data_IF_109634549086
#
_entry.id   IF_109634549086
#
_cell.length_a   1.000
_cell.length_b   1.000
_cell.length_c   1.000
_cell.angle_alpha   90.00
_cell.angle_beta   90.00
_cell.angle_gamma   90.00
#
_symmetry.space_group_name_H-M   'P 1'
#
loop_
_entity.id
_entity.type
_entity.pdbx_description
1 polymer ?
#
# COMPACT_ATOMS: atom_id res chain seq x y z
N UNK A 1 -14.98 -12.23 18.64
CA UNK A 1 -16.06 -11.35 19.32
C UNK A 1 -15.85 -9.50 19.18
N UNK A 2 -14.61 -9.34 18.93
CA UNK A 2 -14.69 -7.64 18.71
C UNK A 2 -15.48 -7.49 17.36
N UNK A 3 -15.17 -7.95 16.24
CA UNK A 3 -15.26 -7.92 14.48
C UNK A 3 -16.70 -7.98 14.64
N UNK A 4 -17.81 -8.38 14.84
CA UNK A 4 -19.30 -8.30 14.37
C UNK A 4 -19.89 -7.11 15.20
N UNK A 5 -19.02 -6.38 16.55
CA UNK A 5 -19.94 -4.85 16.62
C UNK A 5 -19.23 -4.13 15.67
N UNK A 6 -18.28 -3.94 15.14
CA UNK A 6 -17.65 -3.02 14.39
C UNK A 6 -18.69 -3.06 12.75
N UNK A 7 -18.81 -4.28 12.68
CA UNK A 7 -19.79 -4.68 11.52
C UNK A 7 -21.02 -4.13 11.68
N UNK A 8 -21.76 -4.51 13.07
CA UNK A 8 -23.19 -3.24 13.05
C UNK A 8 -23.03 -1.99 13.57
N UNK A 9 -21.64 -1.53 13.64
CA UNK A 9 -21.43 -0.20 13.93
C UNK A 9 -21.81 0.71 13.13
N UNK A 10 -20.74 -0.06 11.78
CA UNK A 10 -20.49 0.66 10.54
C UNK A 10 -22.18 0.59 9.87
N UNK A 11 -22.84 -0.55 9.42
CA UNK A 11 -24.13 -0.32 8.89
C UNK A 11 -25.17 0.16 10.02
N UNK A 12 -24.89 0.58 10.92
CA UNK A 12 -25.84 1.65 12.33
C UNK A 12 -25.40 3.27 11.71
N UNK A 13 -23.98 3.03 11.48
CA UNK A 13 -23.45 4.81 11.03
C UNK A 13 -23.81 4.82 10.05
N UNK A 14 -23.69 4.21 8.68
CA UNK A 14 -24.05 4.66 7.25
C UNK A 14 -25.98 4.85 7.51
N UNK A 15 -26.90 3.91 8.50
CA UNK A 15 -28.20 3.89 7.93
C UNK A 15 -28.66 5.59 8.74
N UNK A 16 -27.84 5.75 9.96
CA UNK A 16 -28.24 6.96 10.59
C UNK A 16 -28.01 7.89 10.25
N UNK A 17 -26.53 8.04 9.50
CA UNK A 17 -25.57 9.29 8.80
C UNK A 17 -25.53 9.60 7.53
N UNK A 18 -26.52 9.82 6.75
CA UNK A 18 -25.93 9.53 5.52
C UNK A 18 -25.33 10.31 4.82
N UNK A 19 -25.08 11.97 5.19
CA UNK A 19 -24.15 12.67 4.57
C UNK A 19 -22.64 12.45 5.57
N UNK A 20 -22.06 11.50 5.79
CA UNK A 20 -20.87 11.00 6.55
C UNK A 20 -19.71 11.02 5.57
N UNK A 21 -18.82 12.17 5.99
CA UNK A 21 -17.74 12.31 5.17
C UNK A 21 -16.35 11.83 5.89
N UNK A 22 -16.64 11.12 6.83
CA UNK A 22 -15.51 10.61 7.67
C UNK A 22 -16.05 9.41 8.18
N UNK A 23 -15.03 8.36 7.89
CA UNK A 23 -15.37 7.28 8.32
C UNK A 23 -13.86 6.54 8.83
N UNK A 24 -14.22 6.44 9.89
CA UNK A 24 -12.32 6.10 10.99
C UNK A 24 -13.03 5.27 11.94
N UNK A 25 -12.80 4.20 12.07
CA UNK A 25 -12.71 3.21 13.40
C UNK A 25 -11.24 3.01 13.47
N UNK A 26 -11.12 3.19 14.69
CA UNK A 26 -9.75 2.84 15.86
C UNK A 26 -9.97 1.67 16.93
N UNK A 27 -10.28 0.79 16.51
CA UNK A 27 -10.77 -0.36 17.46
C UNK A 27 -9.72 -1.24 18.23
N UNK A 28 -9.36 -0.72 18.82
CA UNK A 28 -7.93 -1.23 19.82
C UNK A 28 -8.00 -3.08 20.33
N UNK A 29 -9.02 -3.04 19.84
CA UNK A 29 -9.58 -4.94 19.87
C UNK A 29 -8.70 -5.55 18.85
N UNK A 30 -8.76 -4.56 17.74
CA UNK A 30 -7.96 -5.27 16.28
C UNK A 30 -6.59 -5.17 16.51
N UNK A 31 -6.12 -6.30 16.49
CA UNK A 31 -4.11 -6.40 16.58
C UNK A 31 -3.84 -5.17 15.91
N UNK A 32 -2.93 -4.60 16.32
CA UNK A 32 -2.19 -3.83 15.08
C UNK A 32 -1.08 -4.68 13.75
N UNK A 33 -0.69 -6.05 14.78
CA UNK A 33 0.14 -6.67 14.34
C UNK A 33 -0.52 -8.41 13.76
N UNK A 34 -0.12 -8.86 13.06
CA UNK A 34 -0.43 -10.34 12.96
C UNK A 34 -1.07 -10.23 11.63
N UNK A 35 -2.25 -11.46 11.54
CA UNK A 35 -2.60 -12.21 10.86
C UNK A 35 -4.24 -12.51 11.10
N UNK A 36 -5.15 -11.32 11.42
CA UNK A 36 -6.44 -11.53 11.83
C UNK A 36 -7.17 -12.42 11.00
N UNK A 37 -7.75 -13.67 11.26
CA UNK A 37 -8.24 -14.24 10.80
C UNK A 37 -9.93 -13.58 11.25
N UNK A 38 -10.40 -13.32 9.61
CA UNK A 38 -11.43 -12.64 9.53
C UNK A 38 -12.19 -13.85 8.93
N UNK A 39 -13.62 -14.07 9.40
CA UNK A 39 -14.59 -15.08 9.40
C UNK A 39 -15.29 -14.06 8.15
N UNK A 40 -15.63 -12.91 8.10
CA UNK A 40 -16.79 -12.15 7.51
C UNK A 40 -15.79 -10.86 6.93
N UNK A 41 -15.38 -10.58 5.73
CA UNK A 41 -15.26 -9.84 4.89
C UNK A 41 -16.22 -8.41 4.97
N UNK A 42 -15.91 -7.32 4.70
CA UNK A 42 -16.98 -6.04 5.68
C UNK A 42 -17.12 -5.33 3.66
N UNK A 43 -18.75 -4.97 4.20
CA UNK A 43 -19.14 -4.30 2.83
C UNK A 43 -19.27 -2.65 3.04
N UNK A 44 -18.87 -2.15 2.55
CA UNK A 44 -18.92 -0.49 2.46
C UNK A 44 -20.29 0.18 1.69
N UNK A 45 -21.10 0.43 2.24
CA UNK A 45 -22.42 0.65 2.08
C UNK A 45 -22.06 2.07 0.51
N UNK A 46 -22.61 2.15 -0.44
CA UNK A 46 -22.71 2.67 -1.58
C UNK A 46 -23.92 3.75 -1.01
N UNK A 47 -24.22 4.18 -0.34
CA UNK A 47 -24.94 4.90 0.26
C UNK A 47 -24.12 6.29 0.58
N UNK A 48 -23.24 5.85 1.13
CA UNK A 48 -22.53 6.76 1.98
C UNK A 48 -21.15 7.35 1.00
N UNK A 49 -20.65 6.28 -0.06
CA UNK A 49 -19.62 6.36 -1.40
C UNK A 49 -19.98 8.24 -1.72
N UNK A 50 -20.57 8.54 -2.50
CA UNK A 50 -21.25 10.15 -2.50
C UNK A 50 -20.63 10.95 -1.42
N UNK A 51 -20.33 10.71 -0.41
CA UNK A 51 -20.40 12.04 0.69
C UNK A 51 -18.60 11.71 1.29
N UNK A 52 -18.35 10.12 1.46
CA UNK A 52 -17.08 10.19 2.37
C UNK A 52 -15.72 10.72 1.34
N UNK A 53 -15.05 11.34 1.93
CA UNK A 53 -13.90 12.35 1.44
C UNK A 53 -12.72 11.36 2.58
N UNK A 54 -13.44 10.63 3.71
CA UNK A 54 -11.75 9.62 4.29
C UNK A 54 -12.30 8.35 5.02
N UNK A 55 -11.53 7.45 4.68
CA UNK A 55 -11.98 5.80 4.92
C UNK A 55 -10.43 5.54 5.57
N UNK A 56 -11.12 5.53 7.00
CA UNK A 56 -9.39 4.71 8.13
C UNK A 56 -10.24 3.68 8.69
N UNK A 57 -9.86 2.17 8.09
CA UNK A 57 -10.64 1.25 9.06
C UNK A 57 -9.28 -0.34 9.41
N UNK A 58 -9.03 -0.37 10.41
CA UNK A 58 -8.06 -1.27 10.25
C UNK A 58 -8.94 -3.00 9.92
N UNK A 59 -9.86 -3.18 9.37
CA UNK A 59 -10.63 -4.10 9.18
C UNK A 59 -10.57 -4.48 7.34
N UNK A 60 -10.66 -5.76 6.69
CA UNK A 60 -10.68 -6.07 5.51
C UNK A 60 -12.33 -5.71 5.33
N UNK A 61 -11.80 -5.12 4.17
CA UNK A 61 -12.84 -4.35 3.48
C UNK A 61 -13.05 -5.13 2.27
N UNK A 62 -14.11 -5.45 1.74
CA UNK A 62 -14.61 -7.30 0.55
C UNK A 62 -14.98 -5.69 -0.58
N UNK A 63 -14.27 -5.61 -1.09
CA UNK A 63 -14.65 -4.61 -2.78
C UNK A 63 -15.86 -6.20 -3.92
N UNK A 64 -16.13 -6.67 -3.23
CA UNK A 64 -17.31 -7.84 -4.20
C UNK A 64 -17.95 -7.40 -4.78
N UNK A 65 -18.77 -6.23 -4.49
CA UNK A 65 -19.52 -5.30 -5.38
C UNK A 65 -19.34 -3.89 -5.83
N UNK A 66 -18.37 -3.37 -5.53
CA UNK A 66 -17.72 -1.92 -6.01
C UNK A 66 -17.51 -2.39 -7.81
N UNK A 67 -18.34 -2.25 -8.47
CA UNK A 67 -18.28 -2.19 -9.28
C UNK A 67 -18.19 -0.46 -10.02
N UNK A 68 -17.68 -0.04 -10.80
CA UNK A 68 -17.00 1.18 -10.98
C UNK A 68 -18.11 2.12 -11.32
N UNK A 69 -19.52 1.67 -12.41
CA UNK A 69 -20.46 1.51 -13.17
C UNK A 69 -21.92 1.79 -11.71
N UNK A 70 -21.63 1.54 -10.74
CA UNK A 70 -22.77 1.43 -9.88
C UNK A 70 -22.13 1.45 -8.63
N UNK A 71 -20.82 2.33 -8.09
CA UNK A 71 -20.16 3.03 -6.95
C UNK A 71 -19.30 3.36 -7.28
N UNK A 72 -19.10 4.89 -7.14
CA UNK A 72 -17.72 5.54 -7.49
C UNK A 72 -17.61 6.45 -6.03
N UNK A 73 -16.46 6.73 -5.30
CA UNK A 73 -16.10 7.57 -4.23
C UNK A 73 -15.68 8.73 -4.77
N UNK A 74 -16.61 9.97 -5.39
CA UNK A 74 -16.36 10.28 -6.52
C UNK A 74 -15.66 12.23 -4.97
N UNK A 75 -15.78 11.69 -3.50
CA UNK A 75 -15.18 12.62 -2.87
C UNK A 75 -14.12 12.08 -2.04
N UNK A 76 -13.75 10.89 -2.09
CA UNK A 76 -12.81 9.86 -1.19
C UNK A 76 -11.46 10.38 -1.77
N UNK A 77 -10.64 11.36 -0.68
CA UNK A 77 -9.19 11.85 -1.16
C UNK A 77 -8.33 10.88 0.01
N UNK A 78 -9.00 10.17 1.11
CA UNK A 78 -7.69 9.85 1.72
C UNK A 78 -8.21 8.03 1.56
N UNK A 79 -7.66 6.56 1.79
CA UNK A 79 -8.11 6.13 2.22
C UNK A 79 -6.90 5.16 2.95
N UNK A 80 -7.05 4.53 3.73
CA UNK A 80 -6.04 3.49 4.61
C UNK A 80 -6.76 2.35 5.17
N UNK A 81 -6.17 1.23 4.00
CA UNK A 81 -6.83 -0.43 4.21
C UNK A 81 -5.70 -0.98 5.22
N UNK A 82 -5.90 -1.40 6.43
CA UNK A 82 -5.16 -2.54 6.99
C UNK A 82 -5.93 -3.60 6.81
N UNK A 83 -5.27 -4.99 6.61
CA UNK A 83 -5.90 -6.37 6.60
C UNK A 83 -6.59 -6.88 5.88
N UNK A 84 -6.89 -5.54 4.70
CA UNK A 84 -7.68 -6.44 3.64
C UNK A 84 -6.85 -6.93 2.90
N UNK A 85 -7.20 -7.71 1.40
CA UNK A 85 -6.32 -8.67 0.70
C UNK A 85 -6.14 -7.72 -0.31
N UNK A 86 -4.89 -8.12 -1.06
CA UNK A 86 -4.23 -7.27 -2.26
C UNK A 86 -5.36 -7.40 -3.05
N UNK A 87 -5.99 -8.26 -3.56
CA UNK A 87 -7.38 -7.95 -4.83
C UNK A 87 -8.39 -7.49 -4.10
N UNK A 88 -8.64 -7.47 -3.22
CA UNK A 88 -9.69 -6.81 -2.56
C UNK A 88 -9.45 -5.12 -2.94
N UNK A 89 -8.29 -4.66 -2.28
CA UNK A 89 -7.45 -3.28 -2.58
C UNK A 89 -7.39 -2.99 -3.85
N UNK A 90 -7.06 -3.85 -4.71
CA UNK A 90 -7.16 -3.16 -5.90
C UNK A 90 -8.46 -3.35 -6.53
N UNK A 91 -9.52 -3.90 -6.65
CA UNK A 91 -10.97 -3.58 -6.86
C UNK A 91 -11.77 -2.42 -6.35
N UNK A 92 -10.93 -1.91 -5.02
CA UNK A 92 -11.82 -0.98 -4.74
C UNK A 92 -11.05 0.36 -4.51
N UNK A 93 -9.93 0.55 -5.39
CA UNK A 93 -9.12 1.58 -6.09
C UNK A 93 -10.02 1.67 -7.29
N UNK A 94 -10.60 0.93 -8.18
CA UNK A 94 -11.23 1.35 -9.26
C UNK A 94 -12.44 2.42 -8.84
N UNK A 95 -13.23 2.29 -7.98
CA UNK A 95 -13.96 3.36 -7.27
C UNK A 95 -13.05 4.64 -6.86
N UNK A 96 -12.17 4.56 -6.94
CA UNK A 96 -11.60 5.76 -6.25
C UNK A 96 -10.85 6.72 -7.01
N UNK A 97 -11.88 7.83 -8.05
CA UNK A 97 -10.92 8.17 -8.77
C UNK A 97 -10.11 9.77 -8.35
N UNK A 98 -10.58 9.83 -7.45
CA UNK A 98 -10.18 11.43 -6.77
C UNK A 98 -9.16 11.07 -5.72
N UNK A 99 -8.81 9.78 -5.65
CA UNK A 99 -7.82 9.39 -4.26
C UNK A 99 -6.30 10.48 -4.53
N UNK A 100 -6.48 11.00 -3.45
CA UNK A 100 -5.19 11.85 -3.20
C UNK A 100 -3.75 11.27 -2.04
N UNK A 101 -4.56 10.51 -1.15
CA UNK A 101 -3.93 9.34 -0.08
C UNK A 101 -3.88 8.14 -0.39
N UNK A 102 -3.01 7.36 -0.20
CA UNK A 102 -3.55 5.83 -0.52
C UNK A 102 -2.00 5.15 0.84
N UNK A 103 -3.26 4.67 1.99
CA UNK A 103 -2.13 4.07 2.74
C UNK A 103 -2.48 2.37 2.92
N UNK A 104 -2.14 1.19 2.41
CA UNK A 104 -2.12 -0.17 2.61
C UNK A 104 -1.32 -1.27 3.22
N UNK A 105 -2.13 -1.65 3.95
CA UNK A 105 -0.41 -2.28 5.31
C UNK A 105 -1.13 -4.02 5.09
N UNK A 106 -0.57 -4.62 4.72
CA UNK A 106 -0.69 -6.31 4.29
C UNK A 106 -0.01 -6.94 5.46
N UNK A 107 -0.11 -7.87 6.50
CA UNK A 107 -0.08 -9.03 7.06
C UNK A 107 0.33 -10.62 6.52
N UNK A 108 1.65 -11.19 6.06
CA UNK A 108 1.57 -12.56 5.59
C UNK A 108 0.83 -12.44 4.72
N UNK A 109 0.78 -11.92 3.13
CA UNK A 109 0.18 -12.03 2.07
C UNK A 109 0.70 -13.43 1.77
N UNK A 110 -0.37 -14.64 1.52
CA UNK A 110 -0.03 -15.86 1.01
C UNK A 110 0.37 -15.31 -1.28
N UNK A 111 1.02 -16.57 -1.41
CA UNK A 111 1.40 -16.69 -2.84
C UNK A 111 -0.42 -16.95 -3.64
N UNK A 112 -0.07 -16.20 -4.38
CA UNK A 112 -0.58 -16.07 -5.55
C UNK A 112 -1.76 -15.65 -4.99
N UNK A 113 -1.84 -14.15 -4.06
CA UNK A 113 -3.22 -13.84 -3.42
C UNK A 113 -3.11 -12.44 -4.12
N UNK A 114 -2.46 -12.36 -5.50
CA UNK A 114 -2.38 -11.11 -6.18
C UNK A 114 -2.57 -11.90 -7.94
N UNK A 115 -3.61 -11.95 -8.72
CA UNK A 115 -3.85 -12.23 -9.83
C UNK A 115 -2.35 -11.68 -10.70
N UNK A 116 -2.00 -12.28 -11.39
CA UNK A 116 -0.77 -12.14 -12.38
C UNK A 116 -1.40 -10.89 -13.21
N UNK A 117 -2.59 -11.01 -13.90
CA UNK A 117 -3.56 -10.22 -15.13
C UNK A 117 -3.95 -9.58 -14.71
N UNK A 118 -4.52 -8.66 -13.53
CA UNK A 118 -5.11 -7.73 -13.32
C UNK A 118 -4.64 -6.50 -14.23
N UNK A 119 -5.86 -6.16 -14.33
CA UNK A 119 -5.54 -4.69 -15.26
C UNK A 119 -5.22 -3.70 -14.15
N UNK A 120 -4.32 -2.28 -15.30
CA UNK A 120 -3.95 -1.79 -14.74
C UNK A 120 -4.72 -0.25 -14.45
N UNK A 121 -4.71 -0.19 -12.80
CA UNK A 121 -5.66 1.30 -12.26
C UNK A 121 -4.96 2.22 -12.29
N UNK A 122 -5.36 3.19 -13.40
CA UNK A 122 -4.70 4.75 -12.99
C UNK A 122 -5.30 5.41 -12.08
N UNK A 123 -4.41 6.01 -10.96
CA UNK A 123 -5.04 6.94 -9.63
C UNK A 123 -4.41 8.35 -10.63
N UNK A 124 -5.44 9.16 -11.52
CA UNK A 124 -4.46 10.49 -11.98
C UNK A 124 -4.17 11.71 -10.59
N UNK A 125 -5.03 11.02 -9.38
CA UNK A 125 -4.49 12.10 -8.01
C UNK A 125 -4.37 11.98 -6.93
N UNK A 126 -3.79 10.69 -6.99
CA UNK A 126 -2.69 9.98 -5.93
C UNK A 126 -1.08 10.70 -5.57
N UNK A 127 -1.17 11.99 -4.81
CA UNK A 127 0.40 11.61 -4.77
C UNK A 127 0.67 11.40 -3.41
N UNK A 128 0.20 10.57 -2.58
CA UNK A 128 1.15 10.10 -1.73
C UNK A 128 0.44 8.59 -1.06
N UNK A 129 1.62 7.46 -1.04
CA UNK A 129 1.49 6.33 -1.38
C UNK A 129 2.67 6.17 -0.11
N UNK A 130 1.67 4.99 1.13
CA UNK A 130 2.10 4.07 1.86
C UNK A 130 1.93 2.83 1.56
N UNK A 131 3.20 1.79 1.35
CA UNK A 131 2.98 0.52 1.53
C UNK A 131 3.61 -0.07 2.85
N UNK A 132 2.91 -1.07 3.23
CA UNK A 132 3.67 -1.73 4.41
C UNK A 132 3.19 -3.06 4.29
N UNK A 133 4.31 -4.00 3.86
CA UNK A 133 4.26 -5.87 4.02
C UNK A 133 5.20 -6.61 4.89
N UNK A 134 4.76 -6.69 5.79
CA UNK A 134 4.91 -7.22 6.85
C UNK A 134 4.91 -8.85 7.44
N UNK A 135 5.88 -8.75 8.43
CA UNK A 135 5.52 -10.20 9.17
C UNK A 135 3.93 -9.89 10.57
N UNK A 136 4.09 -11.05 10.92
CA UNK A 136 2.94 -11.35 11.82
C UNK A 136 3.35 -10.37 13.64
N UNK A 137 4.62 -10.26 13.67
CA UNK A 137 4.99 -9.77 14.95
C UNK A 137 5.58 -8.52 14.59
N UNK A 138 6.16 -7.52 15.63
CA UNK A 138 6.55 -6.19 15.69
C UNK A 138 8.20 -6.48 15.31
N UNK A 139 9.00 -8.12 15.01
CA UNK A 139 9.91 -8.20 14.98
C UNK A 139 9.65 -8.71 13.21
N UNK A 140 8.71 -8.83 12.59
CA UNK A 140 8.39 -9.18 11.51
C UNK A 140 8.42 -10.85 11.64
N UNK A 141 7.91 -11.68 12.35
CA UNK A 141 7.97 -12.96 12.31
C UNK A 141 6.70 -13.79 11.26
N UNK A 142 7.17 -14.07 10.23
CA UNK A 142 5.97 -14.42 9.46
C UNK A 142 5.62 -15.98 10.24
N UNK A 143 3.79 -16.40 9.78
CA UNK A 143 3.22 -17.75 10.19
C UNK A 143 3.49 -18.28 8.49
N UNK A 144 3.82 -18.08 8.02
CA UNK A 144 3.97 -18.19 6.33
C UNK A 144 5.58 -18.57 5.76
N UNK A 145 5.71 -19.91 5.87
CA UNK A 145 7.04 -20.07 5.34
C UNK A 145 7.50 -19.06 4.04
N UNK A 146 8.87 -18.63 4.13
CA UNK A 146 9.35 -17.79 2.70
C UNK A 146 9.22 -17.93 1.80
N UNK A 147 9.36 -19.85 0.92
CA UNK A 147 8.35 -20.00 -0.11
C UNK A 147 7.22 -20.03 -0.22
N UNK A 148 6.73 -19.63 0.38
CA UNK A 148 5.07 -19.11 0.25
C UNK A 148 4.74 -18.47 0.58
N UNK A 149 5.64 -16.99 1.16
CA UNK A 149 5.18 -15.45 1.11
C UNK A 149 4.98 -15.17 -0.30
N UNK A 150 3.71 -14.49 -0.74
CA UNK A 150 3.24 -13.49 -1.75
C UNK A 150 3.86 -12.15 -1.79
N UNK A 151 4.16 -11.28 -2.47
CA UNK A 151 5.25 -10.61 -3.21
C UNK A 151 4.35 -9.32 -3.55
N UNK A 152 4.82 -8.26 -2.53
CA UNK A 152 3.79 -7.04 -3.17
C UNK A 152 3.89 -6.16 -4.10
N UNK A 153 4.68 -6.32 -4.39
CA UNK A 153 5.46 -6.10 -6.01
C UNK A 153 4.65 -5.93 -7.21
N UNK A 154 3.72 -7.24 -7.25
CA UNK A 154 2.30 -7.56 -8.25
C UNK A 154 1.39 -6.62 -7.68
N UNK A 155 1.01 -5.92 -7.14
CA UNK A 155 0.12 -4.82 -6.66
C UNK A 155 0.78 -3.77 -7.17
N UNK A 156 1.83 -3.10 -7.06
CA UNK A 156 2.65 -1.96 -8.19
C UNK A 156 2.52 -2.00 -9.12
N UNK A 157 2.77 -3.27 -9.86
CA UNK A 157 2.42 -3.49 -11.63
C UNK A 157 1.02 -3.18 -12.06
N UNK A 158 -0.17 -3.47 -10.70
CA UNK A 158 -1.22 -3.41 -11.10
C UNK A 158 -1.51 -1.60 -11.34
N UNK A 159 -1.09 -0.47 -11.19
CA UNK A 159 -0.38 0.53 -10.49
C UNK A 159 -0.22 2.05 -11.73
N UNK A 160 -0.82 2.85 -11.87
CA UNK A 160 -0.16 4.08 -12.35
C UNK A 160 -0.65 5.12 -12.12
N UNK A 161 0.28 5.98 -11.41
CA UNK A 161 0.73 7.34 -10.30
C UNK A 161 1.06 8.38 -11.16
N UNK A 162 0.34 9.09 -12.20
CA UNK A 162 1.71 9.69 -12.98
C UNK A 162 1.71 11.36 -12.01
N UNK A 163 0.42 11.51 -10.81
CA UNK A 163 1.04 12.84 -9.92
C UNK A 163 1.63 12.08 -8.66
N UNK A 164 2.14 10.46 -8.02
CA UNK A 164 3.05 10.20 -7.27
C UNK A 164 4.16 11.15 -7.04
N UNK A 165 4.02 11.87 -5.58
CA UNK A 165 5.02 12.50 -5.29
C UNK A 165 6.04 11.84 -4.04
N UNK A 166 4.90 11.46 -3.47
CA UNK A 166 5.97 11.33 -2.26
C UNK A 166 5.25 9.57 -2.26
N UNK A 167 6.29 8.35 -2.10
CA UNK A 167 6.56 7.10 -1.50
C UNK A 167 7.02 6.42 -0.60
N UNK A 168 6.58 5.65 0.00
CA UNK A 168 6.89 5.01 1.68
C UNK A 168 6.47 3.39 1.14
N UNK A 169 7.93 2.66 1.55
CA UNK A 169 7.84 1.42 1.55
C UNK A 169 8.12 0.70 2.72
N UNK A 170 7.64 -0.12 3.34
CA UNK A 170 8.14 -0.69 4.62
C UNK A 170 7.49 -2.24 3.99
N UNK A 171 9.02 -3.09 3.93
CA UNK A 171 8.68 -4.24 4.17
C UNK A 171 9.48 -5.29 4.68
N UNK A 172 9.40 -6.63 5.72
CA UNK A 172 9.89 -7.19 6.15
C UNK A 172 10.26 -8.71 5.46
N UNK A 173 9.03 -8.80 4.54
CA UNK A 173 8.53 -10.43 3.65
C UNK A 173 9.81 -10.43 2.08
N UNK A 174 10.28 -11.05 1.75
CA UNK A 174 11.40 -11.38 0.59
C UNK A 174 10.31 -11.49 -0.52
N UNK A 175 9.42 -12.48 -0.54
CA UNK A 175 8.74 -13.15 -1.64
C UNK A 175 8.87 -14.12 -1.94
N UNK A 176 8.20 -15.21 -2.93
CA UNK A 176 8.33 -16.45 -3.01
C UNK A 176 9.25 -16.74 -4.26
N UNK A 177 9.06 -15.55 -5.35
CA UNK A 177 9.89 -15.52 -6.71
C UNK A 177 11.45 -15.20 -6.41
N UNK A 178 11.57 -14.40 -5.07
CA UNK A 178 12.95 -14.26 -4.83
C UNK A 178 13.68 -14.84 -3.69
N UNK A 179 12.46 -15.60 -2.85
CA UNK A 179 12.93 -17.22 -2.00
C UNK A 179 13.88 -17.63 -3.54
N UNK A 180 13.30 -18.45 -4.04
CA UNK A 180 13.46 -19.28 -5.10
C UNK A 180 14.55 -18.73 -6.27
N UNK A 181 14.84 -17.47 -6.41
CA UNK A 181 15.82 -16.76 -7.39
C UNK A 181 16.23 -15.94 -6.55
N UNK A 182 17.30 -15.72 -5.43
CA UNK A 182 17.51 -14.87 -4.69
C UNK A 182 18.49 -13.60 -5.65
N UNK A 183 18.87 -13.27 -6.90
CA UNK A 183 19.46 -13.01 -7.95
C UNK A 183 18.40 -12.20 -8.57
N UNK A 184 17.01 -12.14 -8.65
CA UNK A 184 16.24 -11.63 -8.85
C UNK A 184 16.21 -9.90 -8.09
N UNK A 185 16.29 -9.30 -9.27
CA UNK A 185 16.47 -8.04 -8.88
C UNK A 185 14.91 -7.07 -8.41
N UNK A 186 14.91 -6.11 -7.49
CA UNK A 186 13.89 -5.91 -7.30
C UNK A 186 13.26 -4.51 -7.41
N UNK A 187 12.61 -4.94 -8.85
CA UNK A 187 12.42 -3.67 -9.51
C UNK A 187 11.30 -3.00 -9.77
N UNK A 188 10.16 -3.59 -8.80
CA UNK A 188 8.96 -2.88 -8.67
C UNK A 188 9.07 -1.76 -8.71
N UNK A 189 8.98 -0.68 -7.99
CA UNK A 189 9.36 0.55 -7.52
C UNK A 189 9.49 1.56 -9.26
N UNK A 190 10.91 1.48 -9.46
CA UNK A 190 11.35 1.32 -10.94
C UNK A 190 10.44 1.53 -12.24
N UNK A 191 9.74 0.41 -12.51
CA UNK A 191 9.05 -0.39 -13.26
C UNK A 191 7.51 1.02 -12.82
N UNK A 192 7.16 0.77 -11.53
CA UNK A 192 6.27 2.08 -11.45
C UNK A 192 6.50 3.27 -11.74
N UNK A 193 7.75 3.90 -11.28
CA UNK A 193 7.44 5.00 -11.72
C UNK A 193 8.08 5.08 -13.08
N UNK A 194 8.11 4.35 -14.05
CA UNK A 194 9.09 4.45 -15.26
C UNK A 194 7.49 4.18 -16.18
N UNK A 195 6.41 3.40 -15.84
CA UNK A 195 4.85 3.16 -15.94
C UNK A 195 4.27 4.45 -15.85
N UNK A 196 4.43 5.09 -15.12
CA UNK A 196 3.59 6.18 -14.30
C UNK A 196 3.99 7.42 -14.90
N UNK A 197 5.58 7.21 -15.44
CA UNK A 197 5.64 8.48 -16.05
C UNK A 197 6.03 9.94 -15.20
N UNK A 198 6.70 9.59 -13.79
CA UNK A 198 6.49 10.03 -12.82
C UNK A 198 7.75 10.62 -12.25
N UNK A 199 7.83 11.43 -11.37
CA UNK A 199 9.11 11.53 -10.45
C UNK A 199 8.96 12.06 -9.26
N UNK A 200 9.69 11.36 -8.04
CA UNK A 200 9.23 11.26 -6.55
C UNK A 200 10.11 12.55 -6.16
N UNK A 201 9.62 13.54 -4.98
CA UNK A 201 9.92 14.46 -4.54
C UNK A 201 10.14 13.65 -3.22
N UNK A 202 9.94 12.53 -2.34
CA UNK A 202 9.98 12.28 -1.05
C UNK A 202 10.02 10.47 -1.82
N UNK A 203 10.84 9.94 -0.71
CA UNK A 203 11.11 8.77 -1.03
C UNK A 203 11.45 7.90 0.57
N UNK A 204 10.72 7.25 0.87
CA UNK A 204 11.37 6.30 1.91
C UNK A 204 11.34 4.95 1.89
N UNK A 205 12.70 3.89 1.80
CA UNK A 205 12.24 2.63 1.76
C UNK A 205 12.78 1.90 3.00
N UNK A 206 12.35 1.46 3.56
CA UNK A 206 12.20 0.39 4.94
C UNK A 206 12.61 -1.33 4.49
N UNK A 207 13.59 -1.56 3.62
CA UNK A 207 13.51 -2.81 3.54
C UNK A 207 14.48 -3.46 3.15
N UNK A 208 15.32 -4.74 3.69
CA UNK A 208 16.68 -5.32 3.81
C UNK A 208 16.58 -6.20 2.75
N UNK A 209 15.47 -5.90 1.76
CA UNK A 209 15.25 -6.48 0.64
C UNK A 209 15.75 -6.29 -0.99
N UNK A 210 15.99 -4.99 -0.47
CA UNK A 210 15.75 -4.27 -1.93
C UNK A 210 17.78 -4.13 -2.19
N UNK A 211 18.00 -4.59 -3.26
CA UNK A 211 19.09 -5.03 -3.60
C UNK A 211 19.47 -3.38 -4.14
N UNK A 212 21.08 -3.38 -3.82
CA UNK A 212 21.72 -1.70 -4.42
C UNK A 212 21.24 -0.73 -5.58
N UNK A 213 21.11 -1.76 -6.92
CA UNK A 213 21.02 -1.52 -7.85
C UNK A 213 19.70 -0.78 -8.36
N UNK A 214 18.87 -1.91 -7.97
CA UNK A 214 17.02 -1.54 -7.37
C UNK A 214 17.49 -0.06 -7.31
N UNK A 215 17.62 -0.08 -5.69
CA UNK A 215 17.57 1.44 -5.20
C UNK A 215 18.47 2.73 -5.67
N UNK A 216 19.39 2.03 -6.56
CA UNK A 216 20.49 3.73 -7.50
C UNK A 216 19.11 4.05 -8.73
N UNK A 217 18.30 2.81 -9.11
CA UNK A 217 17.90 2.97 -10.19
C UNK A 217 16.45 3.79 -9.87
N UNK A 218 15.66 3.46 -8.77
CA UNK A 218 14.63 4.65 -8.73
C UNK A 218 14.92 5.78 -8.06
N UNK A 219 16.14 6.14 -7.79
CA UNK A 219 16.77 7.31 -7.26
C UNK A 219 16.93 8.25 -9.09
N UNK A 220 17.73 7.70 -9.33
CA UNK A 220 18.12 7.58 -11.07
C UNK A 220 17.03 8.63 -11.50
N UNK A 221 15.35 7.67 -11.58
CA UNK A 221 14.22 7.74 -11.89
C UNK A 221 13.81 9.25 -11.30
N UNK A 222 14.15 9.48 -10.16
CA UNK A 222 13.77 10.66 -9.58
C UNK A 222 14.91 11.66 -9.40
N UNK A 223 14.98 12.53 -10.58
CA UNK A 223 16.50 13.39 -10.36
C UNK A 223 15.56 14.49 -9.48
N UNK A 224 14.39 15.01 -9.26
CA UNK A 224 13.97 16.38 -8.65
C UNK A 224 13.63 15.60 -6.75
N UNK A 225 14.17 14.51 -6.57
CA UNK A 225 14.27 14.20 -4.97
C UNK A 225 14.71 15.18 -4.30
N UNK A 226 14.30 15.10 -3.22
CA UNK A 226 14.55 16.23 -1.96
C UNK A 226 14.64 15.65 -0.54
N UNK A 227 14.21 14.87 -0.42
CA UNK A 227 13.68 13.83 0.90
C UNK A 227 14.14 12.52 0.74
N UNK A 228 15.38 11.65 1.01
CA UNK A 228 15.22 10.10 1.03
C UNK A 228 15.74 9.72 2.11
N UNK A 229 15.05 8.75 2.75
CA UNK A 229 15.03 8.10 3.53
C UNK A 229 15.27 6.24 3.13
N UNK A 230 16.31 5.80 3.80
CA UNK A 230 16.85 4.42 3.77
C UNK A 230 17.66 3.94 4.89
N UNK A 231 17.27 2.57 4.56
CA UNK A 231 18.13 1.94 5.90
C UNK A 231 19.83 1.75 5.55
N UNK A 232 20.29 2.10 6.95
CA UNK A 232 21.97 2.42 6.39
C UNK A 232 22.27 1.43 5.72
N UNK A 233 23.86 1.77 4.85
CA UNK A 233 24.21 1.03 3.98
C UNK A 233 25.33 2.08 3.49
N UNK A 234 26.56 1.93 3.54
CA UNK A 234 27.90 2.53 3.41
C UNK A 234 27.93 2.71 2.23
N UNK A 235 27.66 2.10 1.44
CA UNK A 235 27.61 1.99 -0.43
C UNK A 235 26.73 3.05 -1.05
N UNK A 236 25.51 2.70 -0.76
CA UNK A 236 24.52 3.35 -1.16
C UNK A 236 24.68 5.00 -0.85
N UNK A 237 24.91 5.38 0.84
CA UNK A 237 25.02 6.84 1.31
C UNK A 237 26.19 7.53 0.67
N UNK A 238 27.20 6.70 -0.10
CA UNK A 238 28.05 7.48 -0.86
C UNK A 238 27.60 7.62 -2.34
N UNK A 239 26.86 6.51 -2.69
CA UNK A 239 26.22 6.97 -4.23
C UNK A 239 24.86 7.73 -4.14
N UNK A 240 24.73 8.21 -3.53
CA UNK A 240 23.29 8.77 -2.89
C UNK A 240 23.94 10.67 -3.28
N UNK A 241 25.10 11.28 -2.24
CA UNK A 241 25.67 12.42 -3.18
C UNK A 241 26.09 12.41 -4.55
N UNK A 242 26.27 11.50 -5.19
CA UNK A 242 26.51 11.93 -6.25
C UNK A 242 25.50 11.81 -7.49
N UNK A 243 24.63 10.84 -7.18
CA UNK A 243 23.07 10.79 -7.76
C UNK A 243 22.31 11.99 -7.46
N UNK A 244 22.29 12.46 -6.32
CA UNK A 244 21.36 13.45 -5.43
C UNK A 244 21.87 14.56 -5.54
N UNK A 245 22.64 15.18 -5.97
CA UNK A 245 23.51 16.30 -5.14
C UNK A 245 22.66 17.73 -4.73
N UNK A 246 21.10 17.56 -5.19
CA UNK A 246 20.14 18.72 -4.73
C UNK A 246 19.57 18.59 -3.66
N UNK A 247 19.55 16.76 -2.87
CA UNK A 247 18.97 16.72 -2.04
C UNK A 247 19.10 17.42 -0.71
N UNK A 248 17.94 17.59 -0.24
CA UNK A 248 17.64 18.54 1.00
C UNK A 248 17.63 17.69 1.95
N UNK A 249 17.48 16.45 2.17
CA UNK A 249 17.30 15.78 3.40
C UNK A 249 17.50 14.29 3.26
N UNK A 250 18.64 13.37 4.25
CA UNK A 250 19.09 12.21 4.07
C UNK A 250 18.34 11.69 5.80
N UNK A 251 17.47 10.71 5.65
CA UNK A 251 17.20 9.73 6.36
C UNK A 251 17.64 8.71 6.89
N UNK A 252 18.52 8.41 7.54
CA UNK A 252 18.75 6.70 7.51
C UNK A 252 17.97 6.15 8.28
N UNK A 253 17.80 4.90 8.19
CA UNK A 253 16.96 4.02 9.51
C UNK A 253 17.59 3.18 9.80
N UNK A 254 18.18 2.79 10.99
CA UNK A 254 18.62 1.41 12.04
C UNK A 254 18.19 -0.05 11.99
#
# INVERSE_FOLDING_TARGET
MPLTYLVVALRLCEAVAPNLENLVADDTSIPTVGPVKFDHSELLNITVARTLSTVSIPVPITAKFCNPRDTTFLRLLTLTLKHSSPEECLAFLKCCPVLEDLNLHFHDIPDGAIPFNHPTIMLMQLRNFHLSHTGNSENGDSSISAGQSGEIGQLLDSLQLPRLNFFYLWTTILGSARYADPNLPWDYLSRLITRSNCSLNRLELRSPHIDMPSMLECLRLSPDLKCLGIQADEEVERNVAQILPTLDSLRIFD
#
